data_IF_298468218505
#
_entry.id   IF_298468218505
#
_cell.length_a   1.000
_cell.length_b   1.000
_cell.length_c   1.000
_cell.angle_alpha   90.00
_cell.angle_beta   90.00
_cell.angle_gamma   90.00
#
_symmetry.space_group_name_H-M   'P 1'
#
loop_
_entity.id
_entity.type
_entity.pdbx_description
1 polymer ?
#
# COMPACT_ATOMS: atom_id res chain seq x y z
N UNK A 1 -13.39 -3.50 8.10
CA UNK A 1 -13.89 -2.17 9.01
C UNK A 1 -14.17 -0.74 8.45
N UNK A 2 -15.14 -0.27 8.13
CA UNK A 2 -15.42 0.90 7.69
C UNK A 2 -14.95 2.22 8.40
N UNK A 3 -13.80 2.78 8.31
CA UNK A 3 -13.94 3.91 9.14
C UNK A 3 -15.31 4.91 8.86
N UNK A 4 -15.63 5.66 9.73
CA UNK A 4 -16.46 6.92 10.66
C UNK A 4 -16.14 7.95 9.60
N UNK A 5 -17.49 7.83 8.75
CA UNK A 5 -17.02 9.23 8.09
C UNK A 5 -16.80 10.40 8.64
N UNK A 6 -16.91 10.70 10.41
CA UNK A 6 -16.34 11.53 10.63
C UNK A 6 -15.12 11.72 11.07
N UNK A 7 -14.08 10.89 10.79
CA UNK A 7 -12.90 11.02 10.85
C UNK A 7 -11.90 11.48 9.47
N UNK A 8 -12.82 10.87 8.56
CA UNK A 8 -12.52 11.03 7.58
C UNK A 8 -12.12 12.94 6.73
N UNK A 9 -14.13 13.26 7.40
CA UNK A 9 -13.64 14.93 7.48
C UNK A 9 -13.11 15.94 7.76
N UNK A 10 -12.63 14.97 9.12
CA UNK A 10 -11.52 16.00 9.87
C UNK A 10 -10.16 16.19 9.31
N UNK A 11 -9.79 15.32 8.88
CA UNK A 11 -8.43 15.00 8.32
C UNK A 11 -8.54 15.65 7.13
N UNK A 12 -9.62 15.82 6.12
CA UNK A 12 -9.52 16.26 4.90
C UNK A 12 -9.54 17.66 5.08
N UNK A 13 -9.95 18.34 6.43
CA UNK A 13 -9.45 19.86 6.52
C UNK A 13 -8.18 19.48 6.67
N UNK A 14 -7.50 18.97 7.43
CA UNK A 14 -5.77 19.35 7.76
C UNK A 14 -5.01 19.49 6.29
N UNK A 15 -5.57 19.44 4.96
CA UNK A 15 -4.97 19.77 3.79
C UNK A 15 -5.03 20.73 3.44
N UNK A 16 -4.65 21.75 3.10
CA UNK A 16 -4.98 23.21 2.47
C UNK A 16 -5.46 22.75 1.02
N UNK A 17 -6.43 23.69 0.54
CA UNK A 17 -7.29 23.11 -0.48
C UNK A 17 -6.70 23.41 -1.79
N UNK A 18 -5.66 24.62 -1.85
CA UNK A 18 -4.95 24.55 -3.10
C UNK A 18 -4.16 23.65 -3.29
N UNK A 19 -3.58 22.57 -2.08
CA UNK A 19 -2.41 21.55 -2.48
C UNK A 19 -3.50 20.52 -2.64
N UNK A 20 -4.84 20.71 -2.42
CA UNK A 20 -5.82 19.36 -2.39
C UNK A 20 -6.02 18.85 -4.58
N UNK A 21 -6.37 20.62 -4.58
CA UNK A 21 -6.85 20.93 -6.04
C UNK A 21 -5.66 20.64 -7.02
N UNK A 22 -4.41 21.19 -6.30
CA UNK A 22 -3.23 20.40 -7.21
C UNK A 22 -3.15 19.32 -7.68
N UNK A 23 -3.88 17.92 -6.05
CA UNK A 23 -3.57 16.73 -6.66
C UNK A 23 -4.36 16.54 -7.43
N UNK A 24 -5.82 16.83 -7.35
CA UNK A 24 -6.80 16.09 -8.36
C UNK A 24 -6.32 16.86 -9.75
N UNK A 25 -6.04 18.17 -9.91
CA UNK A 25 -5.78 18.26 -11.12
C UNK A 25 -4.66 17.39 -11.92
N UNK A 26 -3.58 17.25 -11.30
CA UNK A 26 -2.30 16.20 -11.40
C UNK A 26 -2.71 15.07 -11.43
N UNK A 27 -3.40 14.31 -10.86
CA UNK A 27 -4.17 12.80 -10.93
C UNK A 27 -5.05 13.20 -12.02
N UNK A 28 -5.37 14.14 -12.73
CA UNK A 28 -6.62 13.77 -14.19
C UNK A 28 -5.54 13.22 -15.28
N UNK A 29 -4.28 14.67 -15.19
CA UNK A 29 -3.49 15.25 -15.99
C UNK A 29 -2.71 13.71 -16.54
N UNK A 30 -2.46 12.70 -15.35
CA UNK A 30 -1.63 11.69 -15.71
C UNK A 30 -2.34 10.63 -15.33
N UNK A 31 -3.65 10.42 -15.54
CA UNK A 31 -4.81 9.33 -15.56
C UNK A 31 -3.92 8.67 -14.47
N UNK A 32 -4.04 8.95 -12.97
CA UNK A 32 -3.95 8.87 -11.78
C UNK A 32 -4.58 8.09 -10.54
N UNK A 33 -4.33 7.42 -10.12
CA UNK A 33 -4.94 7.11 -8.76
C UNK A 33 -4.00 7.19 -7.36
N UNK A 34 -4.59 7.29 -6.05
CA UNK A 34 -3.63 7.11 -5.33
C UNK A 34 -4.32 6.36 -4.18
N UNK A 35 -3.49 5.14 -4.02
CA UNK A 35 -3.81 4.76 -2.74
C UNK A 35 -2.68 4.66 -1.95
N UNK A 36 -3.21 4.46 -0.68
CA UNK A 36 -2.77 4.48 0.67
C UNK A 36 -2.66 3.72 1.85
N UNK A 37 -1.64 3.29 2.26
CA UNK A 37 -1.58 2.26 3.15
C UNK A 37 -2.25 2.88 4.81
N UNK A 38 -2.77 2.17 5.38
CA UNK A 38 -2.97 2.63 6.63
C UNK A 38 -2.31 3.10 7.79
N UNK A 39 -1.18 3.30 7.34
CA UNK A 39 0.00 3.01 8.54
C UNK A 39 0.93 4.80 8.12
N UNK A 40 0.43 5.41 6.86
CA UNK A 40 0.63 6.79 6.74
C UNK A 40 0.17 7.50 7.60
N UNK A 41 0.65 8.84 7.01
CA UNK A 41 0.10 10.26 8.01
C UNK A 41 -1.57 10.48 7.45
N UNK A 42 -2.72 10.95 8.59
CA UNK A 42 -3.65 11.33 7.94
C UNK A 42 -4.05 11.90 7.39
N UNK A 43 -3.13 12.91 6.72
CA UNK A 43 -2.77 14.26 5.74
C UNK A 43 -2.89 13.70 3.85
N UNK A 44 -1.90 12.10 4.15
CA UNK A 44 -2.17 11.30 3.16
C UNK A 44 -3.22 10.56 2.64
N UNK A 45 -4.09 10.11 3.59
CA UNK A 45 -4.97 8.67 3.68
C UNK A 45 -5.76 9.89 3.55
N UNK A 46 -5.97 11.72 3.31
CA UNK A 46 -7.33 12.37 3.26
C UNK A 46 -7.38 12.63 1.91
N UNK A 47 -5.94 12.82 1.04
CA UNK A 47 -6.00 13.33 -0.41
C UNK A 47 -5.78 11.42 -1.47
N UNK A 48 -6.34 10.36 -0.71
CA UNK A 48 -5.80 9.42 -1.34
C UNK A 48 -7.20 8.61 -1.98
N UNK A 49 -7.21 8.23 -3.38
CA UNK A 49 -8.50 7.49 -3.28
C UNK A 49 -9.37 6.00 -2.69
N UNK A 50 -8.04 5.52 -2.32
CA UNK A 50 -8.45 4.24 -1.67
C UNK A 50 -7.51 4.35 -0.81
N UNK A 51 -8.06 3.54 0.70
CA UNK A 51 -7.14 3.41 1.98
C UNK A 51 -7.38 2.07 2.04
N UNK A 52 -6.02 0.92 3.11
CA UNK A 52 -6.28 0.16 2.92
C UNK A 52 -4.98 -0.32 3.53
N UNK A 53 -4.91 -1.96 3.30
CA UNK A 53 -4.05 -3.38 4.22
C UNK A 53 -3.37 -3.38 2.73
N UNK A 54 -1.64 -3.57 2.45
CA UNK A 54 -1.22 -4.06 1.43
C UNK A 54 -2.10 -5.25 0.64
N UNK A 55 -2.72 -6.16 1.27
CA UNK A 55 -2.97 -7.20 -0.03
C UNK A 55 -4.26 -6.75 -0.30
N UNK A 56 -5.04 -6.02 0.42
CA UNK A 56 -6.31 -5.04 -0.36
C UNK A 56 -6.10 -4.45 -1.78
N UNK A 57 -4.95 -3.25 -1.14
CA UNK A 57 -4.40 -2.13 -1.89
C UNK A 57 -4.04 -3.30 -3.07
N UNK A 58 -2.93 -4.44 -3.36
CA UNK A 58 -1.90 -5.14 -4.44
C UNK A 58 -3.48 -5.63 -5.31
N UNK A 59 -4.59 -6.21 -4.55
CA UNK A 59 -5.64 -7.09 -5.50
C UNK A 59 -6.10 -5.66 -6.19
N UNK A 60 -6.72 -4.12 -5.66
CA UNK A 60 -7.41 -3.47 -5.80
C UNK A 60 -6.44 -2.54 -7.33
N UNK A 61 -5.35 -2.58 -7.27
CA UNK A 61 -4.54 -2.01 -8.22
C UNK A 61 -4.76 -2.36 -9.70
N UNK A 62 -5.06 -3.95 -9.24
CA UNK A 62 -5.25 -4.66 -10.97
C UNK A 62 -6.17 -4.13 -11.31
N UNK A 63 -7.49 -4.00 -10.74
CA UNK A 63 -9.02 -3.68 -11.01
C UNK A 63 -9.15 -2.25 -11.12
N UNK A 64 -7.92 -1.37 -11.12
CA UNK A 64 -8.51 -0.02 -11.85
C UNK A 64 -8.32 0.66 -12.74
N UNK A 65 -8.98 1.02 -13.96
CA UNK A 65 -8.65 1.49 -15.31
C UNK A 65 -7.27 2.43 -15.32
N UNK A 66 -6.73 3.77 -13.84
CA UNK A 66 -6.01 4.32 -14.63
C UNK A 66 -4.46 4.01 -14.80
N UNK A 67 -3.52 4.36 -15.61
CA UNK A 67 -2.25 4.18 -16.18
C UNK A 67 -1.04 4.28 -15.25
N UNK A 68 -1.27 5.10 -14.40
CA UNK A 68 -0.41 5.79 -13.02
C UNK A 68 -1.26 5.26 -11.43
N UNK A 69 -0.45 4.73 -11.20
CA UNK A 69 -0.96 4.27 -9.55
C UNK A 69 0.38 5.09 -8.66
N UNK A 70 -0.21 5.96 -7.72
CA UNK A 70 0.62 6.36 -6.58
C UNK A 70 0.25 5.62 -5.14
N UNK A 71 1.21 5.01 -5.03
CA UNK A 71 1.45 4.44 -3.63
C UNK A 71 2.10 4.92 -3.01
N UNK A 72 1.42 4.96 -1.94
CA UNK A 72 1.67 5.80 -0.45
C UNK A 72 1.53 4.69 0.64
N UNK A 73 3.06 3.99 0.79
CA UNK A 73 3.41 3.07 1.88
C UNK A 73 4.34 2.64 1.76
N UNK A 74 5.29 1.71 1.83
CA UNK A 74 6.62 1.15 2.29
C UNK A 74 7.12 0.55 0.69
N UNK A 75 8.33 0.10 0.17
CA UNK A 75 9.14 0.12 -0.58
C UNK A 75 8.37 -1.08 -1.64
N UNK A 76 7.99 -2.73 -0.71
CA UNK A 76 7.98 -4.05 -1.29
C UNK A 76 6.61 -4.20 -1.60
N UNK A 77 5.41 -2.87 -1.48
CA UNK A 77 4.49 -2.46 -1.56
C UNK A 77 4.04 -2.06 -3.04
N UNK A 78 5.32 -1.30 -3.48
CA UNK A 78 5.51 -0.66 -4.58
C UNK A 78 5.64 -1.52 -5.42
N UNK A 79 6.71 -2.63 -5.10
CA UNK A 79 6.94 -3.66 -6.38
C UNK A 79 6.08 -4.39 -6.38
N UNK A 80 5.27 -4.76 -5.14
CA UNK A 80 4.29 -5.75 -5.32
C UNK A 80 2.94 -4.99 -5.90
N UNK A 81 3.19 -4.09 -6.40
CA UNK A 81 1.94 -3.39 -7.20
C UNK A 81 2.61 -3.39 -8.84
N UNK A 82 4.02 -2.95 -8.93
CA UNK A 82 4.43 -3.09 -10.28
C UNK A 82 4.06 -4.47 -10.82
N UNK A 83 4.87 -5.06 -9.89
CA UNK A 83 4.89 -7.26 -10.70
C UNK A 83 3.28 -7.38 -10.91
N UNK A 84 2.26 -6.81 -10.57
CA UNK A 84 0.93 -6.99 -10.77
C UNK A 84 0.38 -6.24 -11.75
N UNK A 85 0.92 -5.25 -12.60
CA UNK A 85 0.51 -3.89 -12.92
C UNK A 85 1.66 -3.82 -14.15
N UNK A 86 1.99 -4.62 -14.72
CA UNK A 86 3.85 -4.91 -15.52
C UNK A 86 3.29 -3.22 -16.42
N UNK A 87 2.25 -3.40 -16.99
CA UNK A 87 1.93 -2.04 -17.72
C UNK A 87 1.85 -0.57 -17.91
N UNK A 88 1.61 -1.08 -16.32
CA UNK A 88 1.16 0.37 -15.01
C UNK A 88 2.23 1.01 -14.83
N UNK A 89 2.52 2.51 -14.46
CA UNK A 89 3.41 3.07 -13.84
C UNK A 89 2.91 3.17 -12.20
N UNK A 90 4.07 2.27 -11.81
CA UNK A 90 4.04 2.44 -9.84
C UNK A 90 5.25 3.91 -9.65
N UNK A 91 4.40 4.63 -9.21
CA UNK A 91 5.28 6.06 -8.33
C UNK A 91 4.98 5.46 -6.71
N UNK A 92 6.22 5.68 -5.82
CA UNK A 92 6.20 6.34 -4.69
C UNK A 92 7.03 7.25 -3.97
N UNK A 93 5.90 7.48 -4.11
CA UNK A 93 6.42 9.32 -3.09
C UNK A 93 7.65 9.46 -2.06
N UNK A 94 7.49 8.27 -1.47
CA UNK A 94 9.00 8.43 -0.83
C UNK A 94 9.53 7.04 -0.62
N UNK A 95 10.61 6.84 -1.32
CA UNK A 95 11.73 5.50 -1.88
C UNK A 95 12.15 5.32 -0.72
N UNK A 96 12.06 6.15 0.44
CA UNK A 96 12.88 5.52 1.93
C UNK A 96 11.98 5.34 2.88
N UNK A 97 10.50 5.51 2.11
CA UNK A 97 9.48 4.09 3.38
C UNK A 97 10.08 2.90 3.96
N UNK A 98 10.38 2.44 4.17
CA UNK A 98 10.60 0.88 4.83
C UNK A 98 9.89 0.53 5.72
N UNK A 99 9.56 -0.95 5.70
CA UNK A 99 9.23 -1.65 6.67
C UNK A 99 10.21 -2.76 7.67
N UNK A 100 10.98 -2.46 8.92
CA UNK A 100 11.46 -3.04 9.69
C UNK A 100 11.18 -4.58 9.51
N UNK A 101 9.41 -5.10 9.64
CA UNK A 101 9.71 -6.82 9.98
C UNK A 101 10.08 -7.11 8.34
N UNK A 102 9.78 -6.39 7.47
CA UNK A 102 10.20 -6.80 5.65
C UNK A 102 11.83 -7.77 6.20
N UNK A 103 12.19 -7.21 6.97
CA UNK A 103 14.34 -7.35 7.12
C UNK A 103 14.11 -8.76 8.32
N UNK A 104 13.04 -8.91 8.91
CA UNK A 104 13.52 -9.90 10.11
C UNK A 104 13.59 -11.43 9.19
N UNK A 105 13.69 -11.89 8.53
CA UNK A 105 13.47 -12.78 7.63
C UNK A 105 14.58 -12.73 6.10
N UNK A 106 15.27 -13.40 6.23
CA UNK A 106 16.74 -13.81 5.06
C UNK A 106 15.95 -14.74 4.14
N UNK A 107 16.05 -14.38 2.93
CA UNK A 107 16.58 -15.57 2.23
C UNK A 107 17.32 -17.41 2.37
N UNK A 108 18.16 -16.85 3.04
CA UNK A 108 19.50 -17.77 3.70
C UNK A 108 17.89 -18.87 4.68
N UNK A 109 17.23 -17.93 5.82
CA UNK A 109 16.78 -18.58 6.97
C UNK A 109 15.70 -19.20 6.30
N UNK A 110 14.81 -18.57 4.83
CA UNK A 110 13.65 -19.67 3.85
C UNK A 110 14.29 -20.69 3.62
N UNK A 111 15.43 -20.85 2.92
CA UNK A 111 16.02 -21.42 1.91
C UNK A 111 16.61 -22.55 3.01
N UNK A 112 16.84 -22.38 3.93
CA UNK A 112 17.19 -23.32 5.23
C UNK A 112 16.15 -23.92 5.74
N UNK A 113 15.16 -23.27 5.96
CA UNK A 113 13.87 -23.78 6.73
C UNK A 113 13.63 -24.86 5.80
N UNK A 114 12.94 -24.44 4.70
CA UNK A 114 12.94 -25.38 3.17
C UNK A 114 13.84 -26.79 2.99
N UNK A 115 14.84 -26.76 3.50
CA UNK A 115 15.90 -27.88 3.75
C UNK A 115 15.54 -28.76 4.58
N UNK A 116 15.28 -28.04 5.69
CA UNK A 116 14.82 -29.39 6.61
C UNK A 116 13.22 -29.41 7.13
N UNK A 117 12.71 -28.78 6.12
CA UNK A 117 10.74 -29.14 6.40
C UNK A 117 10.45 -29.62 5.18
N UNK A 118 11.04 -29.50 3.75
CA UNK A 118 10.55 -29.51 2.70
C UNK A 118 9.19 -29.12 2.45
N UNK A 119 7.95 -30.15 1.69
CA UNK A 119 7.37 -29.82 1.58
C UNK A 119 6.29 -29.60 2.38
N UNK A 120 6.67 -29.49 3.70
CA UNK A 120 5.48 -29.33 4.45
C UNK A 120 5.76 -27.93 5.67
N UNK A 121 6.51 -27.09 4.85
CA UNK A 121 7.14 -25.77 4.52
C UNK A 121 5.85 -24.91 3.89
N UNK A 122 4.91 -24.31 4.61
CA UNK A 122 4.56 -22.68 3.89
C UNK A 122 5.18 -21.33 4.73
N UNK A 123 5.65 -20.85 3.16
CA UNK A 123 5.99 -19.15 3.77
C UNK A 123 4.91 -18.30 3.77
N UNK A 124 4.64 -18.06 4.87
CA UNK A 124 3.37 -16.77 4.47
C UNK A 124 3.77 -15.71 5.15
N UNK A 125 2.99 -14.14 4.23
CA UNK A 125 3.21 -13.30 4.97
C UNK A 125 1.80 -12.61 5.95
N UNK A 126 1.97 -11.92 6.77
CA UNK A 126 0.67 -11.69 7.28
C UNK A 126 0.11 -10.12 6.61
N UNK A 127 -1.34 -10.43 6.38
CA UNK A 127 -1.70 -9.15 5.80
C UNK A 127 -2.86 -8.32 6.47
N UNK A 128 -2.71 -8.78 8.16
CA UNK A 128 -3.59 -7.95 9.31
C UNK A 128 -2.37 -8.20 10.38
N UNK A 129 -3.15 -7.40 11.09
CA UNK A 129 -2.40 -7.64 12.26
C UNK A 129 -2.72 -7.78 13.64
N UNK A 130 -3.94 -8.72 13.28
CA UNK A 130 -4.57 -9.48 14.51
C UNK A 130 -4.81 -10.26 14.03
N UNK A 131 -4.06 -11.23 15.02
CA UNK A 131 -4.24 -13.05 15.21
C UNK A 131 -6.02 -13.16 15.70
N UNK A 132 -6.41 -14.24 15.27
CA UNK A 132 -7.38 -14.81 15.16
C UNK A 132 -7.08 -15.27 17.07
N UNK A 133 -8.09 -14.55 17.43
CA UNK A 133 -8.06 -15.26 19.05
C UNK A 133 -9.09 -16.13 19.04
N UNK A 134 -8.65 -17.85 19.33
CA UNK A 134 -9.61 -19.08 19.49
C UNK A 134 -10.02 -18.74 20.38
#
# INVERSE_FOLDING_TARGET
>A
MAQTRGGALERAAAVPAETRERIEELKSKRDAVILAHYYVEPEVQAVADYVGDSFYLAKLAKTLPQQTIVLCGVEFMGESAKLLNRDKTVLLPEPAADCPMAHMVSRATIDGARAEYGDDLAAVSYTHLTLPTT
#
